data_IF_769773983733
#
_entry.id   IF_769773983733
#
_cell.length_a   1.000
_cell.length_b   1.000
_cell.length_c   1.000
_cell.angle_alpha   90.00
_cell.angle_beta   90.00
_cell.angle_gamma   90.00
#
_symmetry.space_group_name_H-M   'P 1'
#
loop_
_entity.id
_entity.type
_entity.pdbx_description
1 polymer ?
#
# COMPACT_ATOMS: atom_id res chain seq x y z
N UNK A 1 -10.33 -1.52 40.73
CA UNK A 1 -9.34 -1.45 39.96
C UNK A 1 -8.37 -2.44 39.97
N UNK A 2 -8.84 -3.35 38.85
CA UNK A 2 -7.51 -4.89 38.49
C UNK A 2 -6.90 -4.76 37.73
N UNK A 3 -5.52 -4.91 38.50
CA UNK A 3 -4.32 -4.25 37.43
C UNK A 3 -4.01 -5.46 36.69
N UNK A 4 -3.84 -4.95 35.53
CA UNK A 4 -3.77 -5.30 34.09
C UNK A 4 -2.08 -6.52 34.23
N UNK A 5 -2.40 -7.88 34.26
CA UNK A 5 -0.81 -8.27 34.30
C UNK A 5 0.42 -7.83 33.01
N UNK A 6 1.12 -7.21 33.23
CA UNK A 6 1.93 -7.19 32.08
C UNK A 6 2.31 -8.80 31.19
N UNK A 7 2.89 -8.13 30.03
CA UNK A 7 3.39 -9.26 29.61
C UNK A 7 4.17 -10.28 29.69
N UNK A 8 5.37 -9.58 30.79
CA UNK A 8 6.23 -10.25 31.32
C UNK A 8 5.81 -10.98 32.83
N UNK A 9 4.70 -10.76 33.17
CA UNK A 9 3.80 -11.81 34.29
C UNK A 9 2.96 -12.83 33.63
N UNK A 10 2.33 -12.26 32.01
CA UNK A 10 2.18 -13.66 31.42
C UNK A 10 2.68 -14.60 31.43
N UNK A 11 4.29 -13.88 30.64
CA UNK A 11 5.07 -15.26 29.90
C UNK A 11 5.22 -16.04 31.47
N UNK A 12 5.72 -15.06 32.55
CA UNK A 12 6.04 -16.29 33.75
C UNK A 12 5.35 -17.26 34.45
N UNK A 13 3.99 -17.04 33.95
CA UNK A 13 2.69 -17.75 34.85
C UNK A 13 2.24 -18.93 33.64
N UNK A 14 2.67 -17.84 32.29
CA UNK A 14 3.13 -19.59 31.02
C UNK A 14 3.70 -20.56 31.69
N UNK A 15 5.28 -20.16 31.71
CA UNK A 15 5.92 -21.16 32.16
C UNK A 15 5.97 -21.97 33.21
N UNK A 16 5.50 -21.25 34.09
CA UNK A 16 5.02 -22.39 35.72
C UNK A 16 3.93 -22.73 35.40
N UNK A 17 3.09 -22.48 34.24
CA UNK A 17 1.78 -23.39 34.19
C UNK A 17 2.43 -24.72 33.10
N UNK A 18 3.57 -24.43 32.26
CA UNK A 18 3.92 -25.36 31.37
C UNK A 18 4.69 -26.36 32.26
N UNK A 19 5.33 -26.12 33.47
CA UNK A 19 6.30 -26.96 34.49
C UNK A 19 5.15 -27.57 35.28
N UNK A 20 3.98 -26.94 35.69
CA UNK A 20 3.11 -27.84 36.35
C UNK A 20 2.29 -28.88 35.73
N UNK A 21 2.24 -28.78 34.56
CA UNK A 21 1.83 -29.40 33.37
C UNK A 21 2.53 -30.88 33.08
N UNK A 22 3.23 -30.81 32.56
CA UNK A 22 4.71 -31.30 32.49
C UNK A 22 4.85 -32.76 33.52
N UNK A 23 5.09 -32.36 34.55
CA UNK A 23 5.04 -32.63 36.03
C UNK A 23 3.59 -33.77 36.37
N UNK A 24 2.50 -33.25 36.12
CA UNK A 24 1.72 -33.99 35.91
C UNK A 24 1.07 -35.18 35.03
N UNK A 25 1.83 -34.96 33.73
CA UNK A 25 1.83 -35.77 32.74
C UNK A 25 2.94 -37.16 32.74
N UNK A 26 3.92 -36.52 33.98
CA UNK A 26 4.94 -37.78 34.37
C UNK A 26 4.39 -38.60 34.88
N UNK A 27 3.55 -37.76 36.37
CA UNK A 27 2.58 -38.73 37.07
C UNK A 27 1.60 -39.47 36.45
N UNK A 28 1.23 -39.10 35.69
CA UNK A 28 -0.27 -40.05 35.04
C UNK A 28 0.25 -41.23 34.39
N UNK A 29 1.22 -41.43 33.46
CA UNK A 29 2.32 -42.40 32.80
C UNK A 29 2.96 -43.27 33.62
N UNK A 30 3.40 -42.48 35.00
CA UNK A 30 3.97 -43.79 35.00
C UNK A 30 3.28 -44.75 36.27
N UNK A 31 1.68 -44.32 36.35
CA UNK A 31 0.36 -44.56 37.32
C UNK A 31 -0.32 -45.88 36.24
N UNK A 32 0.03 -45.86 34.97
CA UNK A 32 -0.76 -46.58 34.04
C UNK A 32 -1.98 -46.14 33.94
N UNK A 33 -2.51 -45.60 32.81
CA UNK A 33 -3.70 -45.50 32.93
C UNK A 33 -5.25 -46.49 33.34
N UNK A 34 -5.11 -47.78 33.19
CA UNK A 34 -6.02 -48.72 33.87
C UNK A 34 -6.56 -48.69 35.15
N UNK A 35 -5.64 -47.81 35.97
CA UNK A 35 -6.24 -47.94 37.80
C UNK A 35 -6.76 -46.64 38.05
N UNK A 36 -6.94 -45.65 37.49
CA UNK A 36 -7.55 -44.44 37.81
C UNK A 36 -8.88 -44.17 38.03
N UNK A 37 -9.59 -43.80 38.75
CA UNK A 37 -10.83 -43.78 39.71
C UNK A 37 -11.56 -43.08 38.74
N UNK A 38 -12.80 -43.25 39.26
CA UNK A 38 -13.94 -41.99 38.15
C UNK A 38 -13.59 -40.82 37.86
N UNK A 39 -13.02 -40.63 39.28
CA UNK A 39 -13.13 -38.96 39.32
C UNK A 39 -11.61 -38.28 38.51
N UNK A 40 -10.63 -38.86 38.96
CA UNK A 40 -9.26 -39.21 38.23
C UNK A 40 -9.67 -38.93 36.57
N UNK A 41 -10.37 -40.40 36.16
CA UNK A 41 -10.56 -40.22 34.41
C UNK A 41 -11.29 -38.91 34.05
N UNK A 42 -12.27 -38.40 35.23
CA UNK A 42 -12.90 -36.75 34.73
C UNK A 42 -11.68 -36.17 34.65
N UNK A 43 -11.12 -35.93 35.91
CA UNK A 43 -10.22 -34.62 35.86
C UNK A 43 -8.81 -35.02 34.14
N UNK A 44 -8.39 -35.85 33.97
CA UNK A 44 -7.54 -36.34 32.92
C UNK A 44 -8.88 -35.67 31.88
N UNK A 45 -9.76 -36.10 31.55
CA UNK A 45 -10.58 -35.56 30.33
C UNK A 45 -10.98 -34.18 30.39
N UNK A 46 -11.36 -33.68 31.45
CA UNK A 46 -11.54 -32.31 31.80
C UNK A 46 -10.11 -31.30 31.19
N UNK A 47 -8.80 -31.71 31.48
CA UNK A 47 -7.56 -31.49 31.21
C UNK A 47 -7.21 -31.68 30.14
N UNK A 48 -7.54 -32.49 29.23
CA UNK A 48 -7.54 -32.94 27.64
C UNK A 48 -8.61 -31.72 27.05
N UNK A 49 -9.57 -31.63 27.60
CA UNK A 49 -10.36 -30.28 26.91
C UNK A 49 -10.09 -29.24 26.87
N UNK A 50 -9.50 -28.79 28.27
CA UNK A 50 -8.93 -27.96 28.39
C UNK A 50 -7.55 -27.22 27.76
N UNK A 51 -6.86 -28.48 27.94
CA UNK A 51 -5.98 -27.95 26.46
C UNK A 51 -5.81 -27.61 25.37
N UNK A 52 -6.82 -27.76 24.69
CA UNK A 52 -7.99 -28.15 23.13
C UNK A 52 -8.19 -26.53 23.06
N UNK A 53 -8.93 -25.97 24.40
CA UNK A 53 -9.50 -24.81 24.59
C UNK A 53 -8.38 -23.52 24.66
N UNK A 54 -7.05 -24.27 25.17
CA UNK A 54 -6.13 -23.55 25.38
C UNK A 54 -5.54 -22.80 24.33
N UNK A 55 -5.20 -24.02 23.19
CA UNK A 55 -4.65 -23.92 21.98
C UNK A 55 -5.31 -23.10 21.39
N UNK A 56 -6.68 -23.13 21.10
CA UNK A 56 -7.68 -22.63 20.52
C UNK A 56 -8.17 -20.84 20.86
N UNK A 57 -7.45 -20.56 21.78
CA UNK A 57 -7.68 -19.39 22.32
C UNK A 57 -6.32 -18.47 21.92
N UNK A 58 -5.04 -19.32 22.01
CA UNK A 58 -3.62 -18.99 21.87
C UNK A 58 -3.27 -18.72 19.90
N UNK A 59 -4.22 -19.27 19.45
CA UNK A 59 -4.20 -19.23 17.86
C UNK A 59 -5.40 -18.32 17.33
N UNK A 60 -6.19 -18.36 18.02
CA UNK A 60 -7.29 -17.16 17.87
C UNK A 60 -7.02 -15.35 18.52
N UNK A 61 -5.97 -15.83 19.35
CA UNK A 61 -5.03 -14.37 19.61
C UNK A 61 -4.43 -14.13 19.21
N UNK A 62 -3.22 -15.18 17.94
CA UNK A 62 -2.45 -14.62 17.39
C UNK A 62 -3.37 -14.48 15.64
N UNK A 63 -4.14 -15.18 15.63
CA UNK A 63 -5.11 -14.45 14.49
C UNK A 63 -5.32 -12.89 14.68
N UNK A 64 -5.75 -12.52 15.74
CA UNK A 64 -6.24 -11.05 16.01
C UNK A 64 -5.32 -9.97 16.29
N UNK A 65 -4.09 -10.30 16.78
CA UNK A 65 -2.76 -10.03 16.95
C UNK A 65 -2.26 -9.37 15.51
N UNK A 66 -2.56 -10.33 14.41
CA UNK A 66 -2.04 -10.47 12.81
C UNK A 66 -2.97 -9.03 12.11
N UNK A 67 -4.19 -9.01 12.78
CA UNK A 67 -4.86 -8.55 12.32
C UNK A 67 -5.14 -6.92 11.90
N UNK A 68 -4.61 -7.00 13.95
CA UNK A 68 -4.65 -5.75 14.60
C UNK A 68 -3.35 -4.76 14.46
N UNK A 69 -2.86 -5.33 13.84
CA UNK A 69 -0.92 -4.58 13.72
C UNK A 69 -1.08 -3.97 12.15
N UNK A 70 -1.69 -4.39 11.41
CA UNK A 70 -1.84 -3.85 9.88
C UNK A 70 -2.90 -2.75 10.27
N UNK A 71 -3.82 -2.69 11.42
CA UNK A 71 -4.57 -1.57 11.05
C UNK A 71 -4.39 -0.30 11.87
N UNK A 72 -3.45 -1.00 13.09
CA UNK A 72 -3.00 0.35 13.94
C UNK A 72 -1.83 1.32 12.81
N UNK A 73 -1.30 0.30 12.00
CA UNK A 73 -0.14 0.77 10.85
C UNK A 73 -1.06 1.74 10.03
N UNK A 74 -2.24 1.68 9.79
CA UNK A 74 -2.69 2.30 8.58
C UNK A 74 -3.50 3.40 9.11
N UNK A 75 -3.92 3.23 10.33
CA UNK A 75 -4.56 4.41 11.26
C UNK A 75 -3.57 5.61 11.51
N UNK A 76 -2.73 4.76 12.31
CA UNK A 76 -1.46 5.90 12.38
C UNK A 76 -1.03 6.77 11.11
N UNK A 77 -0.29 6.23 9.74
CA UNK A 77 0.30 6.46 9.09
C UNK A 77 -1.30 7.47 8.44
N UNK A 78 -2.78 6.95 8.18
CA UNK A 78 -3.82 8.44 8.08
C UNK A 78 -3.49 9.45 9.24
N UNK A 79 -3.50 9.32 10.41
CA UNK A 79 -3.46 10.63 11.33
C UNK A 79 -2.35 11.01 11.09
N UNK A 80 -1.28 10.85 10.40
CA UNK A 80 0.21 11.63 10.00
C UNK A 80 -0.66 12.46 8.46
N UNK A 81 -1.23 12.01 8.27
CA UNK A 81 -0.76 12.56 6.37
C UNK A 81 -1.99 13.88 6.90
N UNK A 82 -3.04 13.54 7.97
CA UNK A 82 -3.71 14.38 8.22
C UNK A 82 -3.34 15.79 9.08
N UNK A 83 -2.45 15.37 9.70
CA UNK A 83 -1.75 16.30 10.69
C UNK A 83 -0.89 17.27 9.51
N UNK A 84 -0.53 16.60 8.16
CA UNK A 84 -0.20 17.94 7.38
C UNK A 84 -1.00 18.31 6.90
N UNK A 85 -1.94 17.66 6.37
CA UNK A 85 -3.27 18.44 5.31
C UNK A 85 -3.76 19.28 6.16
N UNK A 86 -3.69 19.68 7.65
CA UNK A 86 -4.13 20.60 8.79
C UNK A 86 -2.79 21.68 9.31
N UNK A 87 -1.66 21.56 8.37
CA UNK A 87 -0.53 22.16 8.97
C UNK A 87 -0.67 23.46 7.84
N UNK A 88 -1.44 24.73 8.66
CA UNK A 88 -1.67 25.31 8.49
C UNK A 88 -0.25 26.81 7.75
N UNK A 89 0.53 26.12 8.18
CA UNK A 89 2.19 27.34 7.72
C UNK A 89 1.98 26.73 6.20
N UNK A 90 2.44 25.16 6.36
CA UNK A 90 2.03 24.24 4.72
C UNK A 90 0.99 24.23 3.95
N UNK A 91 -0.13 24.58 4.10
CA UNK A 91 -1.48 24.76 3.45
C UNK A 91 -1.30 24.89 2.08
N UNK A 92 -0.77 26.55 1.93
CA UNK A 92 -1.16 27.31 1.15
C UNK A 92 0.33 26.79 -0.08
N UNK A 93 1.53 25.87 0.53
CA UNK A 93 2.42 25.83 -0.32
C UNK A 93 2.36 24.23 -0.91
N UNK A 94 1.93 23.52 0.14
CA UNK A 94 1.33 22.37 -0.55
C UNK A 94 -0.05 22.89 -1.37
N UNK A 95 -1.00 23.26 -1.72
CA UNK A 95 -2.29 23.26 -2.55
C UNK A 95 -1.12 24.23 -3.99
N UNK A 96 -0.37 24.64 -3.74
CA UNK A 96 0.47 25.87 -5.12
C UNK A 96 0.88 24.31 -5.85
N UNK A 97 2.05 23.73 -5.08
CA UNK A 97 2.93 22.67 -5.99
C UNK A 97 1.46 21.86 -6.48
N UNK A 98 0.14 21.23 -5.85
CA UNK A 98 -0.55 20.81 -6.20
C UNK A 98 -1.36 20.84 -7.23
N UNK A 99 -1.39 22.03 -7.40
CA UNK A 99 -1.71 22.83 -9.01
C UNK A 99 -1.15 23.29 -9.86
N UNK A 100 0.36 22.65 -9.48
CA UNK A 100 1.20 23.15 -10.44
C UNK A 100 1.54 21.86 -11.04
N UNK A 101 1.36 20.84 -10.47
CA UNK A 101 1.50 19.09 -11.13
C UNK A 101 0.79 19.39 -12.05
N UNK A 102 -0.86 19.20 -11.57
CA UNK A 102 -2.04 19.40 -12.34
C UNK A 102 -1.90 19.63 -13.57
N UNK A 103 -1.30 21.48 -13.80
CA UNK A 103 -0.61 22.04 -15.22
C UNK A 103 0.24 21.42 -15.76
N UNK A 104 1.40 20.97 -14.97
CA UNK A 104 2.42 20.56 -15.68
C UNK A 104 2.10 19.08 -16.70
N UNK A 105 1.24 18.78 -16.05
CA UNK A 105 0.57 16.99 -16.78
C UNK A 105 -0.46 17.86 -18.02
N UNK A 106 -1.05 18.95 -17.62
CA UNK A 106 -1.93 19.41 -18.68
C UNK A 106 -1.25 19.88 -20.02
N UNK A 107 -0.07 20.47 -19.77
CA UNK A 107 1.28 21.61 -20.50
C UNK A 107 1.24 20.16 -21.43
N UNK A 108 1.89 19.03 -20.62
CA UNK A 108 2.34 17.84 -21.78
C UNK A 108 1.81 17.19 -22.29
N UNK A 109 0.30 16.93 -21.86
CA UNK A 109 -0.38 16.31 -22.43
C UNK A 109 -0.63 17.45 -23.95
N UNK A 110 -0.74 19.04 -23.60
CA UNK A 110 -1.55 19.29 -24.49
C UNK A 110 0.14 19.74 -25.54
N UNK A 111 1.43 19.73 -25.97
CA UNK A 111 2.55 19.53 -26.40
C UNK A 111 2.35 18.24 -27.16
N UNK A 112 1.75 17.12 -26.53
CA UNK A 112 1.49 15.69 -27.37
C UNK A 112 0.92 16.05 -27.79
N UNK A 113 -0.38 16.55 -28.03
CA UNK A 113 -1.47 16.28 -29.16
C UNK A 113 -1.13 17.39 -30.01
N UNK A 114 -0.40 19.01 -29.55
CA UNK A 114 0.56 19.61 -31.05
C UNK A 114 1.13 18.71 -31.51
N UNK A 115 1.98 17.63 -31.50
CA UNK A 115 3.08 17.06 -31.92
C UNK A 115 2.15 16.16 -32.88
N UNK A 116 1.32 14.96 -32.23
CA UNK A 116 0.86 14.62 -32.89
C UNK A 116 -0.19 15.09 -33.99
N UNK A 117 -1.17 16.17 -34.08
CA UNK A 117 -1.34 16.73 -35.15
C UNK A 117 -0.65 17.19 -36.23
N UNK A 118 0.08 18.02 -35.88
CA UNK A 118 1.91 18.15 -36.74
C UNK A 118 2.33 16.90 -37.17
N UNK A 119 2.03 15.79 -37.30
CA UNK A 119 2.63 14.52 -37.86
C UNK A 119 1.51 13.70 -38.75
N UNK A 120 0.22 14.71 -38.36
CA UNK A 120 -0.75 14.02 -39.88
C UNK A 120 -0.90 14.62 -40.50
N UNK A 121 -0.87 16.20 -40.28
CA UNK A 121 -0.27 16.97 -41.55
C UNK A 121 0.90 17.28 -42.06
N UNK A 122 1.42 16.80 -42.87
CA UNK A 122 1.09 16.26 -44.28
C UNK A 122 1.57 14.72 -45.24
N UNK A 123 0.92 13.78 -44.69
CA UNK A 123 1.32 12.28 -45.12
C UNK A 123 -0.04 11.59 -46.06
N UNK A 124 -1.01 12.16 -46.36
CA UNK A 124 -2.15 11.58 -47.66
C UNK A 124 -2.59 12.15 -48.37
N UNK A 125 -1.34 13.22 -49.13
CA UNK A 125 -1.58 13.66 -50.73
C UNK A 125 -0.42 13.03 -51.61
N UNK A 126 0.21 11.82 -51.29
CA UNK A 126 0.86 11.72 -52.03
C UNK A 126 1.01 9.71 -52.25
N UNK A 127 -0.30 9.99 -52.81
CA UNK A 127 -1.17 8.68 -53.46
C UNK A 127 -1.91 9.00 -54.64
N UNK A 128 -1.69 9.05 -56.12
CA UNK A 128 -2.34 8.83 -57.09
C UNK A 128 -1.90 10.55 -57.74
N UNK A 129 -0.77 10.68 -58.49
CA UNK A 129 -1.14 11.13 -59.84
C UNK A 129 -1.76 10.37 -60.56
N UNK A 130 -3.64 10.77 -61.04
CA UNK A 130 -4.02 10.87 -62.36
C UNK A 130 -5.06 11.71 -62.27
N UNK A 131 -5.79 12.79 -63.24
CA UNK A 131 -6.71 12.98 -63.25
C UNK A 131 -7.52 13.95 -62.94
N UNK A 132 -7.38 15.33 -63.84
CA UNK A 132 -8.34 16.51 -63.67
C UNK A 132 -9.49 16.52 -62.72
N UNK A 133 -9.25 17.77 -62.09
CA UNK A 133 -10.23 18.90 -61.92
C UNK A 133 -9.74 19.85 -61.64
N UNK A 134 -10.79 20.97 -62.16
CA UNK A 134 -9.80 22.25 -62.37
C UNK A 134 -11.30 23.32 -61.80
N UNK A 135 -11.40 22.69 -60.53
CA UNK A 135 -12.11 23.48 -59.62
C UNK A 135 -12.29 22.25 -57.76
N UNK A 136 -11.13 23.05 -57.47
CA UNK A 136 -11.64 23.17 -55.68
C UNK A 136 -10.48 23.68 -54.51
N UNK A 137 -9.64 24.62 -55.10
CA UNK A 137 -8.89 25.72 -54.76
C UNK A 137 -9.09 26.53 -53.84
N UNK A 138 -10.64 26.87 -53.86
CA UNK A 138 -11.93 27.38 -52.44
C UNK A 138 -11.91 26.94 -51.40
N UNK A 139 -12.14 25.29 -51.65
CA UNK A 139 -12.09 24.47 -50.75
C UNK A 139 -10.55 24.29 -49.47
N UNK A 140 -9.73 23.88 -50.84
CA UNK A 140 -8.55 23.35 -49.81
C UNK A 140 -8.08 24.92 -49.46
N UNK A 141 -8.39 25.68 -49.63
CA UNK A 141 -8.10 27.02 -49.15
C UNK A 141 -8.72 27.46 -47.26
N UNK A 142 -9.51 27.08 -47.82
CA UNK A 142 -10.93 26.84 -46.66
C UNK A 142 -10.31 25.70 -45.15
N UNK A 143 -9.89 24.99 -45.71
CA UNK A 143 -9.29 23.85 -45.15
C UNK A 143 -7.56 24.44 -44.92
N UNK A 144 -7.03 24.73 -45.07
CA UNK A 144 -5.72 25.43 -44.76
C UNK A 144 -5.79 26.27 -43.99
N UNK A 145 -6.99 27.18 -44.00
CA UNK A 145 -7.31 28.36 -43.30
C UNK A 145 -7.96 27.79 -41.70
N UNK A 146 -8.63 27.15 -41.68
CA UNK A 146 -9.15 26.33 -40.79
C UNK A 146 -7.61 25.45 -40.01
N UNK A 147 -7.09 25.16 -40.61
CA UNK A 147 -5.79 24.27 -40.01
C UNK A 147 -4.89 25.08 -39.42
N UNK A 148 -4.70 26.63 -39.70
CA UNK A 148 -4.05 27.53 -39.34
C UNK A 148 -4.38 27.81 -38.32
N UNK A 149 -6.12 28.09 -38.28
CA UNK A 149 -6.44 28.48 -37.11
C UNK A 149 -6.78 27.83 -35.80
N UNK A 150 -6.66 26.45 -36.07
CA UNK A 150 -6.48 25.49 -35.45
C UNK A 150 -5.12 25.35 -34.59
N UNK A 151 -4.06 25.21 -35.47
CA UNK A 151 -2.95 25.35 -34.57
C UNK A 151 -3.10 26.87 -33.75
N UNK A 152 -2.97 27.93 -34.53
CA UNK A 152 -3.52 28.76 -33.64
C UNK A 152 -3.75 28.65 -32.56
N UNK A 153 -4.68 28.17 -32.14
CA UNK A 153 -5.79 28.28 -30.84
C UNK A 153 -4.90 27.25 -29.76
N UNK A 154 -4.26 26.28 -30.59
CA UNK A 154 -3.71 25.00 -29.52
C UNK A 154 -2.09 25.78 -29.02
N UNK A 155 -1.33 26.66 -29.57
CA UNK A 155 -0.70 27.54 -29.36
C UNK A 155 -1.25 28.76 -28.41
N UNK A 156 -1.93 29.35 -28.75
CA UNK A 156 -2.58 30.11 -27.81
C UNK A 156 -2.88 29.57 -26.62
N UNK A 157 -3.64 28.24 -26.30
CA UNK A 157 -3.88 27.61 -24.95
C UNK A 157 -2.57 27.64 -24.34
N UNK A 158 -1.47 26.69 -25.05
CA UNK A 158 -0.23 26.12 -24.64
C UNK A 158 0.08 27.68 -24.08
N UNK A 159 0.40 28.92 -24.51
CA UNK A 159 0.85 30.18 -24.26
C UNK A 159 0.24 30.50 -23.21
N UNK A 160 -1.11 30.51 -23.24
CA UNK A 160 -1.81 30.34 -21.48
C UNK A 160 -1.66 29.46 -20.41
N UNK A 161 -1.40 28.47 -20.60
CA UNK A 161 -0.91 27.09 -18.89
C UNK A 161 0.32 27.69 -19.08
N UNK A 162 1.34 27.99 -20.08
CA UNK A 162 3.00 28.68 -19.47
C UNK A 162 3.29 29.80 -18.67
N UNK A 163 1.69 30.73 -18.95
CA UNK A 163 1.58 31.85 -18.46
C UNK A 163 0.74 31.73 -17.06
N UNK A 164 -0.20 30.91 -16.83
CA UNK A 164 -0.40 30.32 -15.48
C UNK A 164 0.54 29.33 -14.37
N UNK A 165 1.48 28.90 -15.50
CA UNK A 165 2.79 28.10 -14.74
C UNK A 165 3.51 28.81 -13.59
N UNK A 166 3.75 29.88 -14.31
CA UNK A 166 4.56 31.31 -14.35
C UNK A 166 4.08 32.39 -12.89
N UNK A 167 2.88 32.00 -13.07
CA UNK A 167 2.09 32.61 -11.75
C UNK A 167 1.83 31.77 -10.38
N UNK A 168 1.75 30.48 -11.02
CA UNK A 168 2.23 29.48 -9.61
C UNK A 168 3.33 29.47 -9.33
N UNK A 169 4.80 29.53 -10.02
CA UNK A 169 5.71 29.89 -10.34
C UNK A 169 5.76 30.66 -9.11
N UNK A 170 5.71 31.94 -9.13
CA UNK A 170 5.81 33.51 -8.09
C UNK A 170 5.01 33.08 -6.76
N UNK A 171 3.40 32.38 -6.80
CA UNK A 171 2.73 32.60 -5.98
C UNK A 171 3.60 31.38 -5.06
N UNK A 172 4.07 30.51 -5.37
CA UNK A 172 4.92 29.13 -4.65
C UNK A 172 6.32 30.22 -3.74
N UNK A 173 6.82 31.14 -4.60
CA UNK A 173 8.27 31.77 -3.87
C UNK A 173 7.48 33.01 -2.80
N UNK A 174 6.27 33.46 -3.01
CA UNK A 174 5.62 34.02 -2.08
C UNK A 174 4.98 33.39 -0.83
N UNK A 175 4.88 32.22 -0.98
CA UNK A 175 4.34 31.17 0.48
C UNK A 175 5.76 31.60 0.97
N UNK A 176 6.93 30.61 0.26
CA UNK A 176 8.17 30.48 0.81
C UNK A 176 8.41 31.96 1.71
N UNK A 177 8.28 32.91 0.84
CA UNK A 177 8.61 34.52 2.09
C UNK A 177 7.88 34.19 3.17
N UNK A 178 6.47 33.96 2.97
CA UNK A 178 5.48 33.92 4.32
C UNK A 178 5.93 32.67 4.97
N UNK A 179 6.17 31.36 4.87
CA UNK A 179 6.78 30.74 5.66
C UNK A 179 8.11 30.72 6.51
N UNK A 180 8.87 31.69 5.51
CA UNK A 180 10.19 32.16 6.13
C UNK A 180 9.94 33.64 7.43
N UNK A 181 8.90 34.54 7.18
CA UNK A 181 8.86 35.13 8.04
C UNK A 181 7.94 34.66 9.37
N UNK A 182 7.60 33.73 9.05
CA UNK A 182 6.41 33.38 10.56
C UNK A 182 7.20 31.69 10.74
N UNK A 183 7.02 31.32 12.01
CA UNK A 183 7.37 30.20 13.07
C UNK A 183 7.51 29.11 12.15
N UNK A 184 6.55 28.76 10.53
CA UNK A 184 6.88 27.82 9.72
C UNK A 184 7.78 26.89 8.98
N UNK A 185 8.90 27.17 9.38
CA UNK A 185 10.14 26.35 9.57
C UNK A 185 9.92 24.84 10.65
N UNK A 186 9.31 25.27 11.46
CA UNK A 186 8.59 24.60 12.65
C UNK A 186 7.83 23.29 12.03
N UNK A 187 6.67 24.00 10.95
CA UNK A 187 6.04 23.46 10.85
C UNK A 187 6.43 22.78 9.36
N UNK A 188 7.59 22.68 8.97
CA UNK A 188 8.17 21.98 8.00
C UNK A 188 9.11 20.57 8.15
N UNK A 189 9.48 21.04 9.87
CA UNK A 189 10.26 19.93 10.22
C UNK A 189 9.33 18.91 11.14
N UNK A 190 8.19 19.20 11.38
CA UNK A 190 7.28 18.37 11.77
C UNK A 190 6.66 17.86 11.15
N UNK A 191 6.26 18.24 9.78
CA UNK A 191 5.90 17.49 8.43
C UNK A 191 7.17 16.37 8.06
N UNK A 192 8.36 17.06 7.99
CA UNK A 192 9.20 15.62 7.94
C UNK A 192 9.15 14.74 8.80
N UNK A 193 9.19 14.81 10.15
CA UNK A 193 8.94 14.39 11.20
C UNK A 193 7.90 13.07 11.09
N UNK A 194 6.75 13.68 10.66
CA UNK A 194 5.07 13.07 10.32
C UNK A 194 5.46 11.87 9.19
N UNK A 195 6.41 12.58 8.06
CA UNK A 195 6.42 11.62 6.96
C UNK A 195 7.81 10.44 7.05
N UNK A 196 8.16 11.01 7.53
CA UNK A 196 9.58 10.01 8.08
C UNK A 196 8.77 8.29 8.42
N UNK A 197 7.97 8.90 9.53
CA UNK A 197 7.72 7.72 10.82
C UNK A 197 6.44 7.23 9.85
N UNK A 198 5.78 8.04 9.23
CA UNK A 198 4.75 7.11 8.26
C UNK A 198 5.32 5.89 7.26
N UNK A 199 6.75 6.50 6.42
CA UNK A 199 7.30 5.84 5.51
C UNK A 199 7.88 4.75 6.14
N UNK A 200 8.28 4.92 7.38
CA UNK A 200 9.45 3.87 8.24
C UNK A 200 7.97 2.34 8.30
N UNK A 201 7.09 3.10 8.56
CA UNK A 201 5.61 1.90 9.18
C UNK A 201 5.03 1.10 8.20
N UNK A 202 5.28 2.45 6.75
CA UNK A 202 4.83 1.72 5.39
C UNK A 202 5.99 0.50 4.91
N UNK A 203 7.10 1.52 4.63
CA UNK A 203 8.24 0.76 3.75
C UNK A 203 9.20 -0.04 4.24
N UNK A 204 9.05 -0.41 5.62
CA UNK A 204 10.33 -0.71 6.40
C UNK A 204 11.61 0.13 6.07
N UNK A 205 11.54 1.42 5.62
CA UNK A 205 12.84 2.44 6.00
C UNK A 205 12.94 2.09 7.12
N UNK A 206 14.42 2.09 7.29
CA UNK A 206 15.03 1.63 8.48
C UNK A 206 15.33 2.76 9.70
N UNK A 207 15.40 3.18 10.63
CA UNK A 207 15.22 3.95 11.56
C UNK A 207 16.48 4.79 11.29
N UNK A 208 17.44 4.37 10.84
CA UNK A 208 18.59 4.55 10.67
C UNK A 208 18.79 5.55 9.23
N UNK A 209 17.87 5.46 8.27
CA UNK A 209 17.73 6.00 7.14
C UNK A 209 16.82 7.55 7.63
N UNK A 210 15.75 7.19 8.10
CA UNK A 210 15.08 8.90 8.38
C UNK A 210 15.90 9.60 9.56
N UNK A 211 16.35 8.86 10.49
CA UNK A 211 17.43 10.04 11.44
C UNK A 211 18.60 10.42 10.20
N UNK A 212 19.00 9.64 9.55
CA UNK A 212 19.97 10.60 8.43
C UNK A 212 19.63 11.53 7.62
N UNK A 213 18.18 11.17 6.74
CA UNK A 213 17.49 12.24 6.38
C UNK A 213 17.13 13.25 7.00
N UNK A 214 16.95 13.34 8.53
CA UNK A 214 16.75 14.34 9.10
C UNK A 214 17.87 15.12 9.27
N UNK A 215 18.94 14.72 9.95
CA UNK A 215 20.27 15.65 9.90
C UNK A 215 20.99 15.92 8.43
N UNK A 216 20.53 15.46 7.66
CA UNK A 216 21.00 15.72 6.42
C UNK A 216 19.70 17.14 5.97
N UNK A 217 18.63 17.50 6.48
CA UNK A 217 17.73 18.43 6.55
C UNK A 217 18.32 19.44 7.49
N UNK A 218 18.13 19.34 8.42
CA UNK A 218 18.77 20.23 9.39
C UNK A 218 20.32 20.97 9.54
N UNK A 219 21.27 19.81 8.63
CA UNK A 219 22.58 21.07 7.94
C UNK A 219 22.49 21.54 6.61
N UNK A 220 21.32 21.40 6.29
CA UNK A 220 20.88 21.97 4.70
C UNK A 220 20.87 23.28 5.16
N UNK A 221 19.35 23.60 6.10
CA UNK A 221 18.88 24.33 6.68
C UNK A 221 19.94 25.16 7.46
N UNK A 222 20.95 24.73 8.21
CA UNK A 222 22.29 25.32 9.34
C UNK A 222 23.21 26.06 8.40
N UNK A 223 23.53 25.79 7.16
CA UNK A 223 24.58 25.88 6.29
C UNK A 223 24.02 27.25 4.98
N UNK A 224 22.39 27.18 5.19
CA UNK A 224 21.83 27.66 4.12
C UNK A 224 21.23 29.11 4.82
N UNK A 225 21.44 29.25 6.20
CA UNK A 225 20.56 30.29 6.88
C UNK A 225 20.87 31.86 7.24
N UNK A 226 22.31 31.73 7.24
CA UNK A 226 22.83 33.30 6.57
C UNK A 226 23.25 33.29 5.30
N UNK A 227 22.72 33.03 4.09
CA UNK A 227 22.95 32.81 2.94
C UNK A 227 21.69 33.48 2.29
N UNK A 228 22.16 33.71 0.86
CA UNK A 228 20.89 34.23 0.37
C UNK A 228 20.36 33.14 -0.62
N UNK A 229 20.88 31.47 -0.33
CA UNK A 229 20.37 30.54 -0.51
C UNK A 229 19.45 29.69 0.43
N UNK A 230 19.19 30.94 1.53
CA UNK A 230 18.51 29.99 2.51
C UNK A 230 17.19 29.98 2.22
N UNK A 231 16.82 31.29 1.58
CA UNK A 231 14.94 30.99 0.44
C UNK A 231 14.87 29.43 -0.43
N UNK A 232 16.11 29.44 -1.32
CA UNK A 232 16.23 27.73 -1.81
C UNK A 232 16.17 26.43 -0.82
N UNK A 233 16.66 26.66 0.10
CA UNK A 233 16.87 25.45 0.96
C UNK A 233 15.56 25.42 1.78
N UNK A 234 14.80 26.47 2.20
CA UNK A 234 13.50 26.10 2.42
C UNK A 234 12.16 25.53 1.73
N UNK A 235 12.68 26.35 -0.26
CA UNK A 235 11.58 25.81 -1.00
C UNK A 235 11.88 24.24 -1.30
N UNK A 236 13.23 23.64 -1.32
CA UNK A 236 13.20 22.90 -1.60
C UNK A 236 12.98 21.65 -0.48
N UNK A 237 12.70 21.92 1.05
CA UNK A 237 12.23 21.15 1.35
C UNK A 237 11.12 21.13 2.11
N UNK A 238 10.07 22.37 1.33
CA UNK A 238 8.81 22.22 1.28
C UNK A 238 8.15 21.11 -0.27
N UNK A 239 9.32 21.22 -1.24
CA UNK A 239 8.80 20.34 -2.42
C UNK A 239 9.34 18.69 -1.78
N UNK A 240 10.36 18.50 -1.22
CA UNK A 240 10.36 17.18 -0.37
C UNK A 240 9.40 16.51 0.65
N UNK A 241 9.03 17.85 1.53
CA UNK A 241 7.36 17.37 2.22
C UNK A 241 6.37 17.11 0.87
N UNK A 242 6.17 17.51 0.12
CA UNK A 242 4.89 17.32 -0.90
C UNK A 242 5.21 16.27 -1.82
N UNK A 243 6.66 15.53 -1.67
CA UNK A 243 6.40 14.52 -2.45
C UNK A 243 6.81 13.55 -1.58
N UNK A 244 7.18 13.49 -0.59
CA UNK A 244 7.12 12.41 0.25
C UNK A 244 5.39 11.99 1.28
N UNK A 245 4.65 13.18 1.00
CA UNK A 245 3.18 13.13 1.53
C UNK A 245 2.85 12.05 0.24
N UNK A 246 3.21 12.18 -0.69
CA UNK A 246 2.45 11.87 -2.03
C UNK A 246 2.70 10.25 -1.91
N UNK A 247 3.90 9.90 -1.71
CA UNK A 247 4.95 8.26 -1.09
C UNK A 247 3.83 7.90 -0.45
N UNK A 248 3.61 8.62 0.81
CA UNK A 248 2.77 8.07 2.11
C UNK A 248 1.41 7.77 1.70
N UNK A 249 0.34 8.51 0.97
CA UNK A 249 -0.37 8.18 0.40
C UNK A 249 -0.68 6.91 -0.72
N UNK A 250 0.36 7.04 -1.54
CA UNK A 250 0.03 5.86 -2.27
C UNK A 250 0.40 4.71 -1.41
N UNK A 251 1.22 4.40 -0.88
CA UNK A 251 1.73 3.31 0.67
C UNK A 251 0.35 3.03 1.50
N UNK A 252 -0.17 4.54 1.99
CA UNK A 252 -1.85 3.94 2.70
C UNK A 252 -2.57 3.31 1.82
N UNK A 253 -3.10 3.70 0.85
CA UNK A 253 -3.43 3.22 -0.23
C UNK A 253 -2.94 1.63 -1.06
N UNK A 254 -2.19 1.42 -1.00
CA UNK A 254 -1.50 -0.36 -0.82
C UNK A 254 -2.19 -0.83 0.24
N UNK A 255 -2.03 -0.61 1.61
CA UNK A 255 -2.16 -0.87 2.48
C UNK A 255 -3.87 -1.22 2.66
N UNK A 256 -4.74 -0.30 2.43
CA UNK A 256 -5.93 -0.39 2.53
C UNK A 256 -6.31 -1.11 1.15
N UNK A 257 -5.65 -1.84 -0.16
CA UNK A 257 -5.65 -2.78 -0.87
C UNK A 257 -5.50 -4.39 0.00
N UNK A 258 -4.63 -3.68 0.33
CA UNK A 258 -4.10 -5.40 1.54
C UNK A 258 -5.60 -5.89 2.65
N UNK A 259 -5.94 -4.45 3.01
CA UNK A 259 -6.95 -5.15 3.65
C UNK A 259 -8.19 -5.67 3.54
N UNK A 260 -8.02 -5.03 2.26
CA UNK A 260 -9.48 -5.54 1.22
C UNK A 260 -9.54 -6.95 0.74
N UNK A 261 -8.25 -7.11 0.63
CA UNK A 261 -7.32 -8.24 0.00
C UNK A 261 -7.49 -9.63 0.37
N UNK A 262 -7.50 -9.23 1.87
CA UNK A 262 -7.28 -10.29 3.59
C UNK A 262 -8.48 -10.47 3.98
N UNK A 263 -9.62 -8.95 3.49
CA UNK A 263 -10.74 -9.77 4.10
C UNK A 263 -11.31 -10.73 2.82
N UNK A 264 -11.32 -10.43 1.32
CA UNK A 264 -11.93 -11.10 0.53
C UNK A 264 -11.12 -12.71 0.50
N UNK A 265 -10.43 -12.68 0.51
CA UNK A 265 -9.53 -14.25 0.93
C UNK A 265 -10.01 -14.78 1.93
N UNK A 266 -9.67 -14.19 3.15
CA UNK A 266 -10.23 -14.59 4.44
C UNK A 266 -11.89 -15.18 4.28
N UNK A 267 -12.80 -14.35 3.55
CA UNK A 267 -14.36 -14.77 3.37
C UNK A 267 -14.05 -15.91 2.70
N UNK A 268 -13.86 -16.02 0.96
CA UNK A 268 -13.59 -17.03 0.80
C UNK A 268 -13.07 -18.21 0.85
N UNK A 269 -12.10 -18.21 1.82
CA UNK A 269 -11.16 -19.41 2.68
C UNK A 269 -12.29 -20.13 3.30
N UNK A 270 -13.03 -19.25 4.14
CA UNK A 270 -13.85 -20.14 5.02
C UNK A 270 -14.97 -21.04 4.55
N UNK A 271 -15.32 -20.16 3.29
CA UNK A 271 -16.38 -20.76 2.61
C UNK A 271 -15.92 -22.07 1.39
N UNK A 272 -14.12 -22.11 1.15
CA UNK A 272 -14.31 -23.38 0.19
C UNK A 272 -14.20 -24.43 1.37
N UNK A 273 -13.41 -24.03 2.44
CA UNK A 273 -12.69 -25.32 3.60
C UNK A 273 -14.02 -25.56 4.32
N UNK A 274 -15.11 -25.00 4.52
CA UNK A 274 -16.41 -25.64 5.22
C UNK A 274 -16.28 -27.02 4.71
N UNK A 275 -16.64 -27.56 3.36
CA UNK A 275 -16.75 -28.74 2.84
C UNK A 275 -15.88 -29.54 2.19
N UNK A 276 -14.49 -28.94 2.82
CA UNK A 276 -13.46 -29.69 1.97
C UNK A 276 -12.99 -28.87 0.66
N UNK A 277 -11.86 -28.76 0.56
CA UNK A 277 -11.13 -27.78 -0.70
C UNK A 277 -11.78 -28.67 -1.91
N UNK A 278 -12.89 -28.47 -2.35
CA UNK A 278 -12.71 -29.17 -4.29
C UNK A 278 -11.81 -28.51 -4.90
N UNK A 279 -11.98 -28.96 -6.35
CA UNK A 279 -11.25 -28.42 -7.81
C UNK A 279 -11.31 -27.17 -8.08
N UNK A 280 -12.95 -27.00 -8.15
CA UNK A 280 -13.33 -25.40 -8.09
C UNK A 280 -12.88 -24.36 -7.07
N UNK A 281 -13.11 -24.85 -5.51
CA UNK A 281 -12.45 -24.11 -5.04
C UNK A 281 -10.97 -23.75 -4.65
N UNK A 282 -9.93 -25.12 -5.05
CA UNK A 282 -9.06 -25.27 -5.38
C UNK A 282 -8.34 -24.19 -6.16
N UNK A 283 -8.93 -24.27 -7.83
CA UNK A 283 -8.86 -23.36 -8.53
C UNK A 283 -8.83 -21.37 -8.42
N UNK A 284 -9.88 -20.98 -7.50
CA UNK A 284 -10.78 -20.16 -7.08
C UNK A 284 -9.50 -19.19 -6.18
N UNK A 285 -9.30 -20.21 -5.59
CA UNK A 285 -8.17 -19.50 -3.85
C UNK A 285 -6.59 -19.67 -4.47
N UNK A 286 -6.23 -20.58 -4.98
CA UNK A 286 -4.85 -20.32 -6.04
C UNK A 286 -5.38 -19.05 -6.99
N UNK A 287 -5.99 -18.91 -8.09
CA UNK A 287 -6.35 -17.69 -8.36
C UNK A 287 -6.14 -16.38 -7.49
N UNK A 288 -6.83 -16.14 -6.58
CA UNK A 288 -6.94 -15.32 -5.81
C UNK A 288 -5.79 -15.04 -5.05
N UNK A 289 -5.06 -15.92 -4.82
CA UNK A 289 -3.43 -16.19 -4.29
C UNK A 289 -2.71 -15.15 -5.00
N UNK A 290 -2.70 -15.71 -6.23
CA UNK A 290 -1.98 -15.01 -7.65
C UNK A 290 -2.09 -13.74 -7.44
N UNK A 291 -3.28 -13.37 -7.67
CA UNK A 291 -3.44 -12.16 -8.04
C UNK A 291 -2.66 -11.33 -7.25
N UNK A 292 -3.60 -11.35 -5.13
CA UNK A 292 -3.17 -10.82 -4.64
C UNK A 292 -1.24 -10.38 -4.26
N UNK A 293 -0.30 -11.53 -4.92
CA UNK A 293 0.70 -11.32 -4.73
C UNK A 293 1.42 -10.30 -5.60
N UNK A 294 0.39 -10.34 -6.91
CA UNK A 294 0.69 -9.38 -8.15
C UNK A 294 0.15 -7.71 -7.50
N UNK A 295 -0.90 -7.84 -7.02
CA UNK A 295 -1.72 -6.51 -6.72
C UNK A 295 -0.94 -5.72 -5.73
N UNK A 296 -0.83 -6.77 -4.70
CA UNK A 296 -0.37 -6.20 -3.18
C UNK A 296 0.73 -7.09 -2.80
N UNK A 297 2.30 -6.45 -3.50
CA UNK A 297 3.21 -7.70 -2.78
C UNK A 297 3.80 -7.52 -1.08
N UNK A 298 3.61 -6.48 -0.43
CA UNK A 298 3.52 -6.98 1.03
C UNK A 298 2.39 -7.47 1.66
N UNK A 299 1.63 -8.16 1.02
CA UNK A 299 0.91 -8.77 1.95
C UNK A 299 0.96 -10.46 2.71
N UNK A 300 2.17 -11.15 2.04
CA UNK A 300 3.10 -12.16 2.66
C UNK A 300 3.25 -11.37 3.81
N UNK A 301 3.93 -10.23 4.31
CA UNK A 301 4.57 -9.71 5.26
C UNK A 301 3.72 -9.00 6.56
N UNK A 302 2.56 -8.85 5.63
CA UNK A 302 1.53 -7.81 6.54
C UNK A 302 0.93 -9.07 7.23
N UNK A 303 0.43 -10.01 6.35
CA UNK A 303 -0.31 -11.29 6.99
C UNK A 303 0.61 -12.59 6.68
N UNK A 304 1.78 -12.98 7.24
CA UNK A 304 1.87 -13.80 7.32
C UNK A 304 2.04 -15.34 7.39
N UNK A 305 0.85 -15.57 8.92
CA UNK A 305 0.32 -16.71 9.31
C UNK A 305 -0.83 -17.05 8.25
N UNK A 306 -2.03 -16.26 8.30
CA UNK A 306 -2.64 -16.33 6.91
C UNK A 306 -2.62 -16.77 5.46
N UNK A 307 -1.07 -16.16 5.16
CA UNK A 307 -0.55 -16.08 3.95
C UNK A 307 -0.32 -17.85 3.95
N UNK A 308 0.29 -18.41 5.05
CA UNK A 308 0.87 -19.72 5.31
C UNK A 308 -0.30 -20.56 5.24
N UNK A 309 -1.46 -20.03 5.93
CA UNK A 309 -2.60 -21.25 6.24
C UNK A 309 -3.19 -21.37 4.69
N UNK A 310 -3.32 -20.44 4.14
CA UNK A 310 -3.99 -20.38 2.54
C UNK A 310 -3.34 -21.68 1.97
N UNK A 311 -1.86 -21.39 1.82
CA UNK A 311 -0.66 -22.15 0.79
C UNK A 311 -0.59 -23.39 1.58
N UNK A 312 -0.74 -23.45 2.60
CA UNK A 312 -1.01 -25.26 3.40
C UNK A 312 -2.06 -25.75 2.62
N UNK A 313 -2.90 -25.29 3.21
CA UNK A 313 -4.43 -26.02 2.63
C UNK A 313 -4.58 -26.13 0.78
N UNK A 314 -4.13 -25.02 0.02
CA UNK A 314 -3.72 -25.10 -1.43
C UNK A 314 -3.05 -26.78 -1.40
N UNK A 315 -1.65 -26.85 -1.05
CA UNK A 315 -0.92 -27.52 -1.28
C UNK A 315 -1.45 -28.93 -0.49
N UNK A 316 -2.43 -29.01 0.50
CA UNK A 316 -2.97 -30.23 0.73
C UNK A 316 -4.09 -30.70 -0.12
N UNK A 317 -5.03 -29.61 -0.63
CA UNK A 317 -5.78 -30.17 -1.69
C UNK A 317 -5.53 -31.00 -3.14
N UNK A 318 -4.27 -30.15 -3.57
CA UNK A 318 -3.38 -30.22 -4.52
C UNK A 318 -3.42 -32.08 -4.77
N UNK A 319 -2.28 -32.37 -3.27
CA UNK A 319 -2.00 -33.98 -3.40
C UNK A 319 -3.34 -34.63 -3.07
N UNK A 320 -4.58 -34.53 -2.33
CA UNK A 320 -5.62 -35.32 -2.54
C UNK A 320 -6.40 -35.50 -4.15
N UNK A 321 -6.20 -34.07 -4.88
CA UNK A 321 -7.22 -34.04 -5.91
C UNK A 321 -6.34 -34.63 -6.94
N UNK A 322 -4.93 -34.77 -6.93
CA UNK A 322 -3.84 -35.67 -7.64
C UNK A 322 -4.06 -36.94 -7.13
N UNK A 323 -4.03 -37.52 -6.29
CA UNK A 323 -4.71 -38.77 -6.03
C UNK A 323 -5.91 -39.50 -6.07
N UNK A 324 -6.97 -39.03 -5.91
CA UNK A 324 -8.04 -38.88 -6.59
C UNK A 324 -7.94 -39.30 -7.96
N UNK A 325 -7.24 -38.48 -9.00
CA UNK A 325 -7.45 -38.60 -10.62
C UNK A 325 -6.51 -40.01 -11.04
N UNK A 326 -4.83 -40.29 -10.14
CA UNK A 326 -4.63 -41.39 -10.22
C UNK A 326 -5.33 -42.52 -9.53
N UNK A 327 -5.91 -42.48 -8.69
CA UNK A 327 -6.69 -43.68 -8.12
C UNK A 327 -7.96 -44.70 -9.59
N UNK A 328 -8.53 -43.35 -10.00
CA UNK A 328 -9.64 -43.24 -10.91
C UNK A 328 -9.32 -43.78 -11.98
N UNK A 329 -7.85 -43.50 -12.40
CA UNK A 329 -7.32 -43.76 -13.82
C UNK A 329 -6.83 -45.22 -13.72
N UNK A 330 -6.21 -46.22 -12.46
CA UNK A 330 -6.08 -47.29 -12.14
C UNK A 330 -7.33 -47.91 -11.95
N UNK A 331 -8.40 -47.84 -11.73
CA UNK A 331 -9.79 -48.70 -11.88
C UNK A 331 -10.19 -48.39 -13.65
N UNK A 332 -9.79 -47.71 -14.42
CA UNK A 332 -10.52 -47.83 -15.39
C UNK A 332 -9.35 -48.90 -16.59
N UNK A 333 -8.22 -49.19 -15.49
CA UNK A 333 -7.31 -50.51 -16.55
C UNK A 333 -7.72 -51.48 -16.20
N UNK A 334 -8.55 -51.83 -15.14
CA UNK A 334 -8.74 -53.25 -14.93
C UNK A 334 -10.44 -54.05 -15.98
N UNK A 335 -10.07 -53.72 -16.96
CA UNK A 335 -11.40 -54.53 -17.64
C UNK A 335 -10.38 -55.40 -18.63
#
# INVERSE_FOLDING_TARGET
MADELTQDQLAEWSYLSEQRIDNNRKFAFKMGMSNLNQDLQKAVNAFGEKEKIDEQIQEKQAELNEFKSPKEKRELVKEKLDAIDKNDDLKESLEILKAKEKLDEQIKAKEKEIEEKGKEAPTEQNKGQDQQDQGNSAEQEDWNKKADELEKQHEKELEKLKDEQSRLEANFQKSIDNLMNSDGINGIITAFQEMDRSLEMMLKQGREESEKKEKQRQEKLELAFDSPKFKEAVGDLVKEVYAQRKKAQNGLKEMENEHTNYAKLKTTYKKEIKNGLDVKGYEKMRQMMGDIEKETPNFKNSYPKFYKQVNYSLDQAKDKIKNKILNNQDKGREI
#
